data_IF_374827229555
#
_entry.id   IF_374827229555
#
_cell.length_a   1.000
_cell.length_b   1.000
_cell.length_c   1.000
_cell.angle_alpha   90.00
_cell.angle_beta   90.00
_cell.angle_gamma   90.00
#
_symmetry.space_group_name_H-M   'P 1'
#
loop_
_entity.id
_entity.type
_entity.pdbx_description
1 polymer ?
#
# COMPACT_ATOMS: atom_id res chain seq x y z
N UNK A 1 0.36 -9.16 -7.36
CA UNK A 1 1.22 -9.30 -5.69
C UNK A 1 0.22 -10.11 -5.03
N UNK A 2 -1.15 -10.76 -5.53
CA UNK A 2 -2.14 -11.67 -5.04
C UNK A 2 -2.26 -12.01 -3.35
N UNK A 3 -2.54 -11.01 -3.00
CA UNK A 3 -2.80 -10.31 -1.58
C UNK A 3 -4.08 -10.87 -1.23
N UNK A 4 -4.89 -11.20 -0.33
CA UNK A 4 -5.81 -11.59 0.28
C UNK A 4 -5.97 -10.81 1.24
N UNK A 5 -7.00 -10.06 1.69
CA UNK A 5 -7.08 -9.46 2.81
C UNK A 5 -8.64 -9.73 3.45
N UNK A 6 -8.96 -10.91 3.21
CA UNK A 6 -10.19 -11.14 3.88
C UNK A 6 -9.88 -11.66 5.37
N UNK A 7 -9.09 -11.93 5.67
CA UNK A 7 -8.55 -11.60 6.97
C UNK A 7 -7.99 -10.47 7.81
N UNK A 8 -8.02 -9.28 7.26
CA UNK A 8 -7.80 -8.53 8.30
C UNK A 8 -8.68 -7.57 8.97
N UNK A 9 -8.22 -7.39 9.86
CA UNK A 9 -8.54 -6.86 11.07
C UNK A 9 -8.13 -5.81 11.84
N UNK A 10 -8.98 -4.95 13.07
CA UNK A 10 -8.29 -4.20 13.26
C UNK A 10 -6.75 -4.65 14.54
N UNK A 11 -7.02 -6.00 14.66
CA UNK A 11 -5.98 -6.52 15.67
C UNK A 11 -4.97 -7.13 14.90
N UNK A 12 -5.26 -7.40 13.17
CA UNK A 12 -4.22 -7.91 12.74
C UNK A 12 -4.34 -7.20 11.04
N UNK A 13 -3.73 -5.58 11.04
CA UNK A 13 -3.94 -4.77 9.91
C UNK A 13 -3.22 -5.42 8.84
N UNK A 14 -2.32 -6.18 9.10
CA UNK A 14 -1.20 -6.43 7.63
C UNK A 14 -1.69 -7.65 6.87
N UNK A 15 -1.91 -7.36 5.36
CA UNK A 15 -2.21 -8.75 4.70
C UNK A 15 -0.52 -8.16 3.80
N UNK A 16 -0.20 -9.83 3.78
CA UNK A 16 1.59 -10.13 3.02
C UNK A 16 0.61 -10.57 1.47
N UNK A 17 1.31 -10.66 1.08
CA UNK A 17 1.54 -10.91 -0.83
C UNK A 17 2.05 -12.97 -0.47
N UNK A 18 1.47 -13.81 -1.17
CA UNK A 18 2.03 -15.60 -0.66
C UNK A 18 3.74 -15.52 -1.24
N UNK A 19 4.62 -14.35 -1.99
CA UNK A 19 5.72 -14.38 -2.47
C UNK A 19 6.66 -13.97 -0.91
N UNK A 20 5.75 -13.19 0.16
CA UNK A 20 6.85 -12.48 0.91
C UNK A 20 7.16 -11.22 0.42
N UNK A 21 7.28 -10.80 -0.78
CA UNK A 21 7.52 -9.76 -1.32
C UNK A 21 6.78 -8.51 -0.55
N UNK A 22 5.72 -8.34 -0.69
CA UNK A 22 4.94 -6.71 -0.49
C UNK A 22 3.77 -7.22 0.84
N UNK A 23 3.78 -6.20 1.70
CA UNK A 23 2.99 -6.52 2.51
C UNK A 23 2.25 -4.44 2.34
N UNK A 24 0.65 -4.83 2.73
CA UNK A 24 -0.14 -3.89 2.80
C UNK A 24 -0.64 -3.49 4.49
N UNK A 25 -0.51 -2.52 4.68
CA UNK A 25 -1.49 -2.02 5.81
C UNK A 25 -2.21 -0.64 5.51
N UNK A 26 -3.45 -0.35 6.32
CA UNK A 26 -4.13 0.20 6.36
C UNK A 26 -3.64 1.49 7.18
N UNK A 27 -3.24 2.52 6.49
CA UNK A 27 -2.99 3.78 7.27
C UNK A 27 -4.30 4.83 7.32
N UNK A 28 -3.97 5.66 8.48
CA UNK A 28 -5.25 6.99 8.04
C UNK A 28 -4.63 8.01 8.08
N UNK A 29 -5.03 9.45 8.10
CA UNK A 29 -4.34 10.47 7.47
C UNK A 29 -3.20 10.44 7.17
N UNK A 30 -2.68 10.55 5.99
CA UNK A 30 -1.27 11.15 4.83
C UNK A 30 -1.02 12.46 4.92
N UNK A 31 -1.79 13.51 5.54
CA UNK A 31 -1.74 14.75 5.52
C UNK A 31 -1.66 15.25 3.86
N UNK A 32 -2.53 14.49 3.11
CA UNK A 32 -2.14 15.30 1.64
C UNK A 32 -3.70 14.71 1.28
N UNK A 33 -4.94 14.78 2.02
CA UNK A 33 -5.92 15.09 1.10
C UNK A 33 -6.18 15.54 -0.36
N UNK A 34 -5.89 16.41 -0.07
CA UNK A 34 -5.97 17.17 -1.75
C UNK A 34 -5.28 16.33 -3.15
N UNK A 35 -4.60 15.54 -2.94
CA UNK A 35 -3.76 14.90 -3.77
C UNK A 35 -4.07 13.57 -4.13
N UNK A 36 -4.97 12.87 -3.17
CA UNK A 36 -5.80 11.51 -3.17
C UNK A 36 -5.61 11.07 -4.54
N UNK A 37 -5.68 9.53 -4.57
CA UNK A 37 -5.28 8.83 -3.98
C UNK A 37 -3.58 8.89 -3.47
N UNK A 38 -3.29 8.72 -1.91
CA UNK A 38 -2.17 9.09 -1.84
C UNK A 38 -1.59 7.57 -1.26
N UNK A 39 -0.29 6.91 -1.00
CA UNK A 39 0.08 5.64 -0.57
C UNK A 39 2.05 5.97 0.23
N UNK A 40 2.39 5.21 1.18
CA UNK A 40 3.30 5.65 1.49
C UNK A 40 4.06 3.55 0.66
N UNK A 41 5.21 4.00 0.22
CA UNK A 41 5.90 2.16 0.20
C UNK A 41 7.20 2.82 0.64
N UNK A 42 7.46 1.41 1.83
CA UNK A 42 8.46 2.13 2.84
C UNK A 42 8.23 3.02 3.48
N UNK A 43 9.55 4.48 2.99
CA UNK A 43 9.43 5.77 3.49
C UNK A 43 9.47 6.88 2.11
N UNK A 44 8.74 5.99 0.94
CA UNK A 44 8.63 7.07 0.07
C UNK A 44 7.36 7.56 -0.25
N UNK A 45 7.00 8.62 -0.07
CA UNK A 45 5.97 9.17 0.07
C UNK A 45 5.16 9.55 -1.54
N UNK A 46 4.13 9.04 -2.05
CA UNK A 46 3.27 8.91 -3.50
C UNK A 46 1.90 9.38 -3.07
N UNK A 47 1.79 10.71 -3.98
CA UNK A 47 0.77 11.55 -3.93
C UNK A 47 -0.15 10.78 -5.92
N UNK A 48 -1.41 10.97 -6.10
CA UNK A 48 -2.05 11.28 -7.31
C UNK A 48 -1.49 9.94 -8.24
N UNK A 49 -1.68 8.69 -7.14
CA UNK A 49 -1.28 7.40 -7.92
C UNK A 49 -2.26 7.06 -8.67
N UNK A 50 -1.88 7.02 -9.81
CA UNK A 50 -2.65 6.87 -11.05
C UNK A 50 -2.45 5.65 -12.15
N UNK A 51 -0.91 4.72 -12.10
CA UNK A 51 -0.35 3.85 -12.77
C UNK A 51 0.47 2.73 -11.48
N UNK A 52 -0.21 2.11 -10.82
CA UNK A 52 0.04 1.50 -10.05
C UNK A 52 1.53 0.28 -10.34
N UNK A 53 1.05 -0.29 -11.51
CA UNK A 53 2.20 -1.28 -12.32
C UNK A 53 3.20 -0.70 -12.07
N UNK A 54 3.22 0.47 -13.02
CA UNK A 54 4.15 1.29 -13.19
C UNK A 54 5.35 1.41 -11.70
N UNK A 55 4.59 1.49 -10.66
CA UNK A 55 5.10 2.66 -9.56
C UNK A 55 5.66 1.07 -8.85
N UNK A 56 4.99 0.08 -8.89
CA UNK A 56 5.55 -0.98 -8.46
C UNK A 56 6.63 -1.71 -8.58
N UNK A 57 7.35 -1.60 -9.86
CA UNK A 57 8.29 -1.73 -10.46
C UNK A 57 9.60 -0.83 -9.79
N UNK A 58 9.28 -0.06 -9.12
CA UNK A 58 10.41 0.95 -8.56
C UNK A 58 10.92 0.08 -7.60
N UNK A 59 10.24 -0.86 -7.05
CA UNK A 59 10.47 -1.71 -5.52
C UNK A 59 10.98 -3.04 -5.84
N UNK A 60 11.64 -3.50 -6.05
CA UNK A 60 12.18 -5.11 -6.39
C UNK A 60 12.14 -5.57 -5.32
#
# INVERSE_FOLDING_TARGET
>A
TGIDRSGVTHHHPIAVSPDGKYSIEFAECLASCGFGPVCMINDDFHDAVTDVDGLLKQYP
#
